data_IF_487818711537
#
_entry.id   IF_487818711537
#
_cell.length_a   1.000
_cell.length_b   1.000
_cell.length_c   1.000
_cell.angle_alpha   90.00
_cell.angle_beta   90.00
_cell.angle_gamma   90.00
#
_symmetry.space_group_name_H-M   'P 1'
#
loop_
_entity.id
_entity.type
_entity.pdbx_description
1 polymer ?
#
# COMPACT_ATOMS: atom_id res chain seq x y z
N UNK A 1 -4.59 -16.70 -6.13
CA UNK A 1 -3.75 -15.49 -6.15
C UNK A 1 -3.57 -15.81 -8.13
N UNK A 2 -3.81 -14.53 -8.48
CA UNK A 2 -3.54 -14.43 -9.78
C UNK A 2 -2.10 -13.51 -9.96
N UNK A 3 -0.89 -13.97 -9.97
CA UNK A 3 0.20 -13.62 -9.51
C UNK A 3 0.38 -13.02 -11.07
N UNK A 4 0.95 -12.30 -11.43
CA UNK A 4 1.48 -11.25 -12.96
C UNK A 4 2.36 -10.55 -12.88
N UNK A 5 3.22 -10.48 -14.24
CA UNK A 5 4.78 -9.64 -14.34
C UNK A 5 3.79 -8.37 -14.36
N UNK A 6 4.20 -7.11 -13.78
CA UNK A 6 4.06 -5.51 -13.89
C UNK A 6 5.38 -4.82 -13.44
N UNK A 7 5.29 -3.88 -13.79
CA UNK A 7 6.09 -3.12 -13.17
C UNK A 7 5.77 -2.43 -12.06
N UNK A 8 6.52 -2.09 -10.96
CA UNK A 8 5.93 -1.31 -9.50
C UNK A 8 6.17 0.25 -9.95
N UNK A 9 6.96 0.50 -10.29
CA UNK A 9 6.81 2.00 -10.10
C UNK A 9 5.63 2.79 -11.32
N UNK A 10 5.36 1.61 -12.59
CA UNK A 10 3.42 2.19 -13.07
C UNK A 10 2.45 1.81 -12.27
N UNK A 11 2.56 0.97 -11.30
CA UNK A 11 1.63 0.50 -10.23
C UNK A 11 1.39 2.11 -9.42
N UNK A 12 2.46 2.00 -8.93
CA UNK A 12 2.50 3.17 -7.85
C UNK A 12 2.06 4.52 -8.12
N UNK A 13 2.51 4.87 -9.66
CA UNK A 13 2.04 6.10 -10.06
C UNK A 13 0.71 6.07 -10.44
N UNK A 14 0.10 5.16 -11.19
CA UNK A 14 -1.27 5.27 -11.29
C UNK A 14 -1.95 4.85 -10.05
N UNK A 15 -1.93 4.74 -8.67
CA UNK A 15 -2.30 4.45 -7.20
C UNK A 15 -2.08 6.32 -6.93
N UNK A 16 -1.17 6.89 -6.87
CA UNK A 16 -0.73 8.66 -7.04
C UNK A 16 -1.85 9.26 -7.74
N UNK A 17 -2.07 9.19 -9.14
CA UNK A 17 -2.80 9.66 -9.88
C UNK A 17 -4.16 9.51 -9.53
N UNK A 18 -4.80 8.53 -8.84
CA UNK A 18 -5.86 8.62 -8.76
C UNK A 18 -6.04 9.06 -7.08
N UNK A 19 -5.41 9.02 -6.18
CA UNK A 19 -5.77 9.55 -4.98
C UNK A 19 -4.84 10.98 -4.96
N UNK A 20 -4.54 11.66 -5.37
CA UNK A 20 -3.72 12.72 -5.55
C UNK A 20 -5.12 14.17 -5.76
N UNK A 21 -6.01 13.88 -6.64
CA UNK A 21 -6.94 15.06 -7.01
C UNK A 21 -8.06 15.27 -5.45
N UNK A 22 -7.99 13.59 -4.55
CA UNK A 22 -8.70 13.64 -3.26
C UNK A 22 -8.18 14.77 -2.25
N UNK A 23 -6.38 14.12 -2.22
CA UNK A 23 -5.63 15.37 -1.29
C UNK A 23 -5.78 16.32 -1.65
N UNK A 24 -5.41 17.09 -2.75
CA UNK A 24 -5.22 18.04 -3.75
C UNK A 24 -6.54 18.91 -3.00
N UNK A 25 -7.46 18.58 -3.43
CA UNK A 25 -9.03 19.00 -2.96
C UNK A 25 -9.28 19.13 -1.61
N UNK A 26 -8.50 18.90 -0.77
CA UNK A 26 -8.23 19.55 0.76
C UNK A 26 -7.51 20.14 1.27
N UNK A 27 -6.20 20.79 0.27
CA UNK A 27 -4.92 21.00 0.74
C UNK A 27 -4.08 20.28 1.07
N UNK A 28 -3.98 19.10 1.14
CA UNK A 28 -3.35 17.93 1.99
C UNK A 28 -1.90 18.03 0.74
N UNK A 29 -0.75 17.55 1.46
CA UNK A 29 0.38 17.29 0.50
C UNK A 29 0.30 15.49 0.34
N UNK A 30 0.92 15.19 -0.75
CA UNK A 30 1.25 13.48 -0.71
C UNK A 30 2.15 12.94 -1.71
N UNK A 31 2.51 12.44 -1.06
CA UNK A 31 3.74 12.57 -1.81
C UNK A 31 4.05 10.29 -1.58
N UNK A 32 4.99 10.29 -2.88
CA UNK A 32 5.36 8.57 -2.95
C UNK A 32 6.79 8.42 -2.96
N UNK A 33 7.57 8.16 -1.88
CA UNK A 33 9.05 8.39 -1.92
C UNK A 33 9.78 6.83 -1.88
N UNK A 34 10.27 6.78 -3.25
CA UNK A 34 10.98 5.44 -3.32
C UNK A 34 12.46 4.99 -2.70
N UNK A 35 12.53 4.65 -1.99
CA UNK A 35 14.24 4.04 -1.23
C UNK A 35 14.49 2.88 -1.78
N UNK A 36 16.17 3.65 -1.74
CA UNK A 36 16.99 2.77 -2.85
C UNK A 36 16.65 1.97 -3.88
N UNK A 37 17.00 1.27 -4.70
CA UNK A 37 16.88 0.11 -5.73
C UNK A 37 15.65 -0.05 -5.87
N UNK A 38 14.66 0.03 -6.38
CA UNK A 38 13.39 -1.19 -6.24
C UNK A 38 13.36 -1.62 -8.10
N UNK A 39 13.03 -2.67 -7.66
CA UNK A 39 13.03 -3.91 -8.43
C UNK A 39 12.10 -2.94 -9.74
N UNK A 40 12.44 -3.54 -11.09
CA UNK A 40 11.70 -2.75 -12.56
C UNK A 40 10.42 -3.56 -12.44
N UNK A 41 10.61 -4.75 -12.92
CA UNK A 41 9.26 -5.83 -13.19
C UNK A 41 9.22 -6.52 -11.75
N UNK A 42 7.90 -6.98 -10.98
CA UNK A 42 7.90 -7.86 -10.14
C UNK A 42 6.85 -8.78 -10.58
N UNK A 43 6.69 -9.89 -10.28
CA UNK A 43 5.57 -11.32 -10.31
C UNK A 43 5.03 -11.24 -9.05
N UNK A 44 3.78 -10.27 -8.88
CA UNK A 44 2.34 -10.62 -7.50
C UNK A 44 1.41 -10.23 -8.09
N UNK A 45 0.19 -10.90 -6.98
CA UNK A 45 -0.92 -10.45 -7.39
C UNK A 45 -1.29 -8.94 -7.60
N UNK A 46 -1.03 -7.71 -8.47
CA UNK A 46 -1.13 -6.71 -8.93
C UNK A 46 -2.51 -6.16 -8.37
N UNK A 47 -3.38 -6.46 -8.79
CA UNK A 47 -4.68 -6.24 -8.41
C UNK A 47 -4.95 -6.11 -6.99
N UNK A 48 -4.79 -7.11 -6.53
CA UNK A 48 -5.05 -7.10 -4.62
C UNK A 48 -4.05 -6.23 -4.60
N UNK A 49 -2.87 -5.85 -4.56
CA UNK A 49 -1.73 -4.38 -4.39
C UNK A 49 -2.04 -3.54 -4.76
N UNK A 50 -2.67 -3.26 -5.66
CA UNK A 50 -3.59 -1.97 -5.75
C UNK A 50 -4.89 -1.35 -4.86
N UNK A 51 -5.85 -2.98 -4.83
CA UNK A 51 -6.66 -2.76 -3.55
C UNK A 51 -6.15 -2.35 -2.19
N UNK A 52 -4.85 -3.05 -2.00
CA UNK A 52 -4.33 -2.43 -0.65
C UNK A 52 -4.08 -1.08 -0.28
N UNK A 53 -3.07 -0.60 -1.26
CA UNK A 53 -2.70 0.38 -1.59
C UNK A 53 -4.02 1.65 -1.49
N UNK A 54 -4.55 1.46 -2.82
CA UNK A 54 -5.80 2.45 -2.25
C UNK A 54 -6.78 2.82 -1.00
N UNK A 55 -6.90 1.08 -0.66
CA UNK A 55 -7.58 1.37 0.64
C UNK A 55 -7.33 1.97 1.61
N UNK A 56 -5.57 2.03 2.06
CA UNK A 56 -4.84 2.22 2.89
C UNK A 56 -4.44 3.95 2.53
N UNK A 57 -4.33 4.05 1.97
CA UNK A 57 -3.93 5.51 1.02
C UNK A 57 -5.47 6.36 1.08
N UNK A 58 -6.37 5.94 0.48
CA UNK A 58 -7.74 6.71 0.75
C UNK A 58 -8.23 6.66 1.98
N UNK A 59 -8.04 5.42 2.80
CA UNK A 59 -8.08 5.90 4.29
C UNK A 59 -7.62 7.21 4.87
N UNK A 60 -6.01 7.05 4.94
CA UNK A 60 -5.85 7.88 4.98
C UNK A 60 -5.79 9.52 4.67
N UNK A 61 -6.40 10.37 3.36
CA UNK A 61 -6.58 10.79 2.41
C UNK A 61 -8.34 11.22 3.25
N UNK A 62 -8.97 10.15 3.43
CA UNK A 62 -10.60 10.64 4.02
C UNK A 62 -10.08 11.24 5.16
N UNK A 63 -9.53 10.81 6.07
CA UNK A 63 -9.48 10.85 7.66
C UNK A 63 -8.51 12.28 7.91
N UNK A 64 -7.53 12.29 6.86
CA UNK A 64 -6.73 13.57 7.50
C UNK A 64 -7.18 15.12 7.03
N UNK A 65 -7.11 15.85 7.44
CA UNK A 65 -7.71 17.27 7.07
C UNK A 65 -7.03 18.42 6.34
N UNK A 66 -5.59 18.28 7.64
CA UNK A 66 -4.59 19.03 7.27
C UNK A 66 -3.38 18.40 7.74
N UNK A 67 -2.16 19.03 6.79
CA UNK A 67 -0.82 18.21 6.63
C UNK A 67 -0.26 17.62 5.19
N UNK A 68 -0.27 15.99 5.77
CA UNK A 68 -0.24 15.54 4.01
C UNK A 68 -0.13 13.57 4.58
N UNK A 69 0.10 13.21 3.47
CA UNK A 69 0.62 11.78 3.35
C UNK A 69 1.53 11.06 3.04
N UNK A 70 2.10 10.48 3.03
CA UNK A 70 3.91 10.28 2.36
C UNK A 70 3.63 8.60 2.64
N UNK A 71 3.71 7.73 1.27
CA UNK A 71 3.69 6.79 1.02
C UNK A 71 5.69 6.15 1.00
N UNK A 72 5.86 5.60 1.81
CA UNK A 72 7.20 5.18 1.46
C UNK A 72 7.26 3.61 0.91
N UNK A 73 8.13 3.49 0.11
CA UNK A 73 8.65 1.74 -0.57
C UNK A 73 10.00 1.85 -0.62
N UNK A 74 9.99 0.64 -0.15
CA UNK A 74 11.30 -0.11 -0.20
C UNK A 74 11.70 -1.73 -0.52
N UNK A 75 12.56 -1.82 -0.92
CA UNK A 75 13.08 -3.74 -1.72
C UNK A 75 14.23 -3.70 -0.57
N UNK A 76 13.52 -4.99 0.09
CA UNK A 76 14.83 -5.57 0.58
C UNK A 76 15.73 -6.46 -0.47
N UNK A 77 16.98 -6.73 0.30
CA UNK A 77 17.78 -7.36 -0.99
C UNK A 77 17.17 -8.85 -1.32
N UNK A 78 17.63 -9.44 -2.13
CA UNK A 78 16.99 -10.94 -2.86
C UNK A 78 17.46 -11.92 -1.61
N UNK A 79 16.43 -12.58 -1.44
CA UNK A 79 16.49 -13.51 -0.49
C UNK A 79 17.57 -14.77 -1.48
N UNK A 80 18.66 -15.29 -0.53
CA UNK A 80 20.08 -15.84 -1.22
C UNK A 80 19.25 -17.46 -1.26
N UNK A 81 19.25 -17.57 -2.72
CA UNK A 81 19.39 -18.89 -3.55
C UNK A 81 17.70 -18.85 -4.14
N UNK A 82 17.05 -17.85 -4.15
CA UNK A 82 15.79 -17.48 -4.85
C UNK A 82 15.66 -16.31 -5.35
N UNK A 83 14.85 -16.23 -6.09
CA UNK A 83 14.27 -14.63 -7.26
C UNK A 83 13.36 -14.19 -6.22
N UNK A 84 13.49 -14.09 -5.06
CA UNK A 84 12.29 -13.43 -4.23
C UNK A 84 12.74 -12.54 -3.54
N UNK A 85 11.84 -11.23 -3.20
CA UNK A 85 12.68 -10.30 -2.39
C UNK A 85 11.37 -9.61 -1.47
N UNK A 86 11.14 -8.83 -0.26
CA UNK A 86 10.39 -8.13 0.35
C UNK A 86 10.11 -6.75 -0.32
N UNK A 87 8.91 -6.36 -0.75
CA UNK A 87 8.63 -5.10 -0.82
C UNK A 87 7.69 -4.30 0.35
N UNK A 88 8.31 -3.44 1.43
CA UNK A 88 8.28 -2.93 2.03
C UNK A 88 7.06 -1.71 2.02
N UNK A 89 6.11 -0.98 1.92
CA UNK A 89 5.27 0.03 2.43
C UNK A 89 5.01 0.16 3.38
N UNK A 90 4.94 1.38 3.69
CA UNK A 90 4.99 2.72 5.17
C UNK A 90 3.75 3.58 4.74
N UNK A 91 2.95 3.90 4.88
CA UNK A 91 1.47 5.11 4.66
C UNK A 91 1.64 5.63 5.93
N UNK A 92 1.86 6.98 5.93
CA UNK A 92 2.20 7.57 7.47
C UNK A 92 1.28 8.96 6.75
N UNK A 93 0.35 9.36 7.62
CA UNK A 93 -0.82 10.55 7.78
C UNK A 93 -0.44 11.15 8.82
N UNK A 94 -1.11 12.41 8.85
CA UNK A 94 -0.80 13.89 9.84
C UNK A 94 -2.34 14.01 10.46
N UNK A 95 -3.14 13.13 9.96
CA UNK A 95 -4.50 12.46 10.42
C UNK A 95 -4.89 12.91 12.10
N UNK A 96 -6.03 12.28 12.39
CA UNK A 96 -6.94 12.37 13.87
C UNK A 96 -5.90 11.55 14.50
N UNK A 97 -5.07 10.37 14.22
CA UNK A 97 -5.04 9.26 15.06
C UNK A 97 -6.06 8.50 15.43
N UNK A 98 -5.51 7.49 16.18
CA UNK A 98 -6.74 6.14 16.44
C UNK A 98 -6.07 6.00 17.94
N UNK A 99 -7.14 5.69 19.18
CA UNK A 99 -7.02 5.30 20.22
C UNK A 99 -6.78 4.09 20.44
N UNK A 100 -5.67 3.87 21.42
CA UNK A 100 -5.01 2.67 21.85
C UNK A 100 -5.76 1.33 21.59
N UNK A 101 -6.85 1.59 22.47
CA UNK A 101 -8.21 1.09 22.56
C UNK A 101 -9.07 0.12 21.34
N UNK A 102 -8.68 0.96 20.30
CA UNK A 102 -9.00 0.60 18.53
C UNK A 102 -8.39 -0.28 17.85
N UNK A 103 -6.98 0.04 18.59
CA UNK A 103 -5.56 -0.47 17.36
C UNK A 103 -6.67 -2.22 17.59
N UNK A 104 -6.50 -2.82 18.21
CA UNK A 104 -6.93 -4.48 18.12
C UNK A 104 -7.83 -5.10 17.51
N UNK A 105 -8.77 -4.13 17.40
CA UNK A 105 -9.84 -4.42 16.84
C UNK A 105 -9.99 -3.89 15.30
N UNK A 106 -8.61 -3.38 14.88
CA UNK A 106 -8.81 -2.46 13.14
C UNK A 106 -9.04 -3.60 12.56
N UNK A 107 -8.73 -4.39 12.54
CA UNK A 107 -8.80 -5.63 11.71
C UNK A 107 -9.91 -6.34 11.45
N UNK A 108 -10.80 -6.72 12.84
CA UNK A 108 -11.95 -6.82 13.01
C UNK A 108 -12.63 -6.71 11.97
N UNK A 109 -14.19 -7.48 11.35
CA UNK A 109 -15.24 -7.22 10.33
C UNK A 109 -16.01 -6.46 11.23
N UNK A 110 -16.65 -5.33 10.20
CA UNK A 110 -17.35 -4.18 10.99
C UNK A 110 -17.12 -3.52 11.69
N UNK A 111 -15.87 -3.40 12.33
CA UNK A 111 -15.40 -2.69 13.12
C UNK A 111 -15.10 -1.25 12.55
N UNK A 112 -15.25 -0.26 13.23
CA UNK A 112 -15.08 1.12 13.15
C UNK A 112 -14.40 1.83 14.13
N UNK A 113 -13.83 2.88 14.49
CA UNK A 113 -13.29 3.67 14.87
C UNK A 113 -14.16 4.63 15.98
N UNK A 114 -13.82 5.51 16.45
CA UNK A 114 -14.38 6.28 16.60
C UNK A 114 -14.66 7.89 15.85
N UNK A 115 -13.33 7.79 15.13
CA UNK A 115 -13.38 8.63 14.17
C UNK A 115 -13.73 7.98 12.63
N UNK A 116 -13.96 6.89 12.46
CA UNK A 116 -14.79 6.38 11.22
C UNK A 116 -16.50 6.64 11.65
N UNK A 117 -16.96 6.10 12.80
CA UNK A 117 -18.17 6.59 13.21
C UNK A 117 -18.74 7.85 13.15
N UNK A 118 -17.78 9.11 13.36
CA UNK A 118 -18.03 10.32 13.49
C UNK A 118 -17.55 10.77 11.95
N UNK A 119 -17.11 10.48 11.24
CA UNK A 119 -17.10 10.77 9.92
C UNK A 119 -17.88 10.10 8.74
N UNK A 120 -18.99 9.34 9.49
CA UNK A 120 -20.01 7.92 9.00
C UNK A 120 -19.41 8.05 7.63
N UNK A 121 -18.27 7.28 7.91
CA UNK A 121 -17.79 6.66 6.47
C UNK A 121 -17.13 5.51 6.53
N UNK A 122 -17.42 4.38 5.94
CA UNK A 122 -17.00 2.85 5.35
C UNK A 122 -17.50 1.90 5.94
N UNK A 123 -17.40 1.18 5.45
CA UNK A 123 -18.12 -0.67 6.00
C UNK A 123 -17.70 -1.11 7.09
N UNK A 124 -16.04 -0.44 7.41
CA UNK A 124 -15.26 -1.52 8.46
C UNK A 124 -14.78 -2.70 7.69
N UNK A 125 -15.28 -2.64 6.44
CA UNK A 125 -14.00 -4.18 5.55
C UNK A 125 -12.75 -3.87 5.39
N UNK A 126 -13.00 -2.91 4.84
CA UNK A 126 -11.67 -2.45 3.57
C UNK A 126 -10.01 -2.87 4.52
N UNK A 127 -9.92 -2.56 5.93
CA UNK A 127 -8.70 -2.93 6.65
C UNK A 127 -8.56 -4.59 6.75
N UNK A 128 -9.85 -5.23 7.06
CA UNK A 128 -9.78 -6.53 7.80
C UNK A 128 -9.30 -7.31 5.26
N UNK A 129 -10.11 -6.96 4.76
CA UNK A 129 -9.56 -7.55 3.08
C UNK A 129 -8.20 -7.48 3.01
N UNK A 130 -8.21 -6.10 3.28
CA UNK A 130 -6.37 -5.55 3.09
C UNK A 130 -5.60 -5.95 3.56
N UNK A 131 -5.93 -6.75 5.00
CA UNK A 131 -5.08 -7.92 5.83
C UNK A 131 -4.54 -9.52 5.35
N UNK A 132 -6.08 -9.89 4.82
CA UNK A 132 -6.20 -10.62 4.22
C UNK A 132 -5.55 -11.03 2.99
N UNK A 133 -4.93 -10.21 2.07
CA UNK A 133 -4.59 -10.14 0.87
C UNK A 133 -3.00 -9.77 1.07
N UNK A 134 -2.76 -8.65 2.48
CA UNK A 134 -1.36 -9.19 2.57
C UNK A 134 -0.92 -10.41 2.97
N UNK A 135 -1.52 -10.77 3.93
CA UNK A 135 -1.06 -12.30 4.65
C UNK A 135 -1.06 -13.50 3.63
N UNK A 136 -2.18 -13.23 2.12
CA UNK A 136 -2.16 -14.38 0.86
C UNK A 136 -0.76 -13.75 -0.26
N UNK A 137 -0.59 -12.34 -0.26
CA UNK A 137 0.87 -12.05 -0.67
C UNK A 137 2.13 -12.61 0.42
N UNK A 138 2.07 -13.35 1.22
CA UNK A 138 3.24 -13.59 2.02
C UNK A 138 3.55 -12.85 3.13
N UNK A 139 2.90 -11.81 3.17
CA UNK A 139 3.37 -10.35 3.87
C UNK A 139 2.78 -9.98 5.34
N UNK A 140 3.10 -9.13 6.30
CA UNK A 140 2.53 -8.78 6.98
C UNK A 140 2.12 -6.94 7.13
N UNK A 141 0.52 -7.06 8.08
CA UNK A 141 0.63 -5.83 8.33
C UNK A 141 0.55 -5.23 9.76
N UNK A 142 1.08 -3.79 9.64
CA UNK A 142 1.22 -3.14 11.34
C UNK A 142 0.75 -2.03 10.94
N UNK A 143 0.76 -1.40 12.16
CA UNK A 143 0.13 -0.04 12.98
C UNK A 143 0.59 -0.09 13.65
N UNK A 144 0.73 2.18 13.40
CA UNK A 144 1.06 2.57 15.11
C UNK A 144 0.34 4.06 14.69
N UNK A 145 -0.23 4.21 15.97
CA UNK A 145 -1.15 5.83 16.22
C UNK A 145 -0.59 6.29 17.32
N UNK A 146 -1.28 7.47 17.15
CA UNK A 146 -0.98 8.57 18.21
C UNK A 146 -2.37 9.26 17.99
N UNK A 147 -3.03 9.35 18.81
CA UNK A 147 -4.65 10.70 18.84
C UNK A 147 -3.70 12.19 18.71
N UNK A 148 -4.04 13.05 17.61
CA UNK A 148 -4.03 13.95 17.31
C UNK A 148 -2.28 14.64 16.47
N UNK A 149 -1.95 13.21 16.29
CA UNK A 149 -0.28 13.27 15.70
C UNK A 149 -0.79 12.74 14.40
N UNK A 150 -1.64 11.52 14.22
CA UNK A 150 -1.71 10.84 12.77
C UNK A 150 -1.45 9.23 13.09
N UNK A 151 -1.39 8.52 11.69
CA UNK A 151 -1.49 6.92 11.60
C UNK A 151 -0.13 6.64 10.99
N UNK A 152 0.60 5.22 10.80
CA UNK A 152 1.54 4.74 10.10
C UNK A 152 1.09 3.38 9.91
N UNK A 153 0.00 2.99 9.01
CA UNK A 153 0.10 1.80 8.25
C UNK A 153 1.48 1.14 7.90
N UNK A 154 1.97 0.51 8.02
CA UNK A 154 3.13 -0.53 7.37
C UNK A 154 2.41 -1.90 7.00
N UNK A 155 2.55 -2.22 5.62
CA UNK A 155 3.07 -3.60 5.31
C UNK A 155 3.83 -4.24 4.25
N UNK A 156 4.02 -5.31 4.39
CA UNK A 156 4.92 -6.09 3.36
C UNK A 156 4.25 -7.11 2.20
N UNK A 157 4.94 -7.56 1.38
CA UNK A 157 4.99 -8.55 0.72
C UNK A 157 5.95 -8.91 -0.32
N UNK A 158 5.57 -10.33 -0.35
CA UNK A 158 6.87 -11.19 -1.13
C UNK A 158 6.64 -11.32 -2.23
N UNK A 159 7.93 -10.98 -3.26
CA UNK A 159 7.51 -10.98 -4.55
C UNK A 159 8.46 -11.74 -5.07
N UNK A 160 8.36 -11.87 -6.80
CA UNK A 160 9.67 -12.83 -7.34
C UNK A 160 10.02 -11.12 -7.95
N UNK A 161 11.41 -11.15 -8.06
CA UNK A 161 11.66 -10.34 -9.05
C UNK A 161 12.12 -10.86 -10.65
N UNK A 162 11.26 -10.27 -11.69
CA UNK A 162 11.16 -10.76 -12.89
C UNK A 162 12.66 -10.10 -13.65
N UNK A 163 12.96 -11.59 -13.65
CA UNK A 163 14.63 -11.74 -14.20
C UNK A 163 14.80 -11.95 -15.61
N UNK A 164 14.88 -11.04 -16.56
CA UNK A 164 15.07 -11.12 -18.08
C UNK A 164 14.70 -9.61 -18.61
N UNK A 165 15.39 -9.55 -19.10
CA UNK A 165 15.17 -8.19 -20.42
C UNK A 165 14.13 -9.24 -21.76
N UNK A 166 13.05 -8.81 -21.87
CA UNK A 166 12.48 -9.12 -22.85
C UNK A 166 13.61 -9.60 -23.87
N UNK A 167 13.67 -10.70 -24.33
CA UNK A 167 14.06 -11.07 -25.66
C UNK A 167 12.73 -10.79 -26.70
N UNK A 168 12.95 -9.52 -27.12
CA UNK A 168 11.94 -8.94 -28.55
C UNK A 168 12.69 -11.03 -29.13
N UNK A 169 11.80 -11.68 -29.31
CA UNK A 169 11.75 -12.41 -30.42
C UNK A 169 11.43 -11.37 -31.99
N UNK A 170 13.16 -11.23 -32.29
CA UNK A 170 13.16 -10.69 -33.72
C UNK A 170 14.19 -11.98 -34.22
N UNK A 171 13.13 -12.65 -34.41
CA UNK A 171 13.93 -13.59 -35.04
C UNK A 171 12.41 -14.56 -36.47
N UNK A 172 12.26 -13.82 -37.11
CA UNK A 172 10.93 -14.99 -38.12
C UNK A 172 10.99 -13.84 -39.45
N UNK A 173 12.63 -13.74 -40.26
CA UNK A 173 12.80 -12.88 -41.49
C UNK A 173 12.93 -14.16 -42.19
N UNK A 174 12.39 -14.23 -43.62
CA UNK A 174 12.69 -13.65 -44.49
C UNK A 174 11.28 -13.42 -44.98
#
# INVERSE_FOLDING_TARGET
MRNERFNLSNLLTSVYEMLAFGAKSKGLTFTIDKVGELPGEIVADKGKLRQVLVNLVGNATKFTETGGIVVTVRATPQIPGTNQRIIGFEIRDTGPGIAQEDLPKLFEKFSQTESGLKARKGTGLGLTISKAFVEMMGGKVEVASTVGVGTVFRFTVLCEEATGVGTDDATGSP
#
